data_IF_590116893798
#
_entry.id   IF_590116893798
#
_cell.length_a   1.000
_cell.length_b   1.000
_cell.length_c   1.000
_cell.angle_alpha   90.00
_cell.angle_beta   90.00
_cell.angle_gamma   90.00
#
_symmetry.space_group_name_H-M   'P 1'
#
loop_
_entity.id
_entity.type
_entity.pdbx_description
1 polymer ?
#
# COMPACT_ATOMS: atom_id res chain seq x y z
N UNK A 1 -20.10 -8.46 -3.64
CA UNK A 1 -19.56 -7.38 -4.73
C UNK A 1 -18.01 -7.67 -4.77
N UNK A 2 -18.17 -8.29 -5.92
CA UNK A 2 -16.34 -8.17 -6.34
C UNK A 2 -16.25 -6.92 -7.35
N UNK A 3 -14.92 -6.23 -6.63
CA UNK A 3 -14.43 -5.31 -7.69
C UNK A 3 -13.73 -5.60 -9.25
N UNK A 4 -14.47 -5.60 -9.92
CA UNK A 4 -13.66 -5.68 -11.10
C UNK A 4 -12.55 -4.58 -11.55
N UNK A 5 -11.34 -5.06 -11.61
CA UNK A 5 -10.52 -3.38 -12.10
C UNK A 5 -10.53 -3.90 -13.52
N UNK A 6 -10.97 -2.83 -14.29
CA UNK A 6 -11.07 -2.56 -16.02
C UNK A 6 -9.49 -2.04 -16.65
N UNK A 7 -9.47 -3.34 -17.51
CA UNK A 7 -8.55 -2.77 -18.22
C UNK A 7 -7.24 -2.78 -18.10
N UNK A 8 -5.84 -3.72 -18.29
CA UNK A 8 -4.57 -3.95 -18.41
C UNK A 8 -3.91 -3.62 -20.05
N UNK A 9 -3.93 -2.64 -21.08
CA UNK A 9 -3.81 -3.25 -21.89
C UNK A 9 -2.38 -3.46 -22.29
N UNK A 10 -2.29 -4.59 -22.83
CA UNK A 10 -0.98 -6.00 -23.07
C UNK A 10 -0.49 -4.94 -24.22
N UNK A 11 0.65 -4.00 -23.58
CA UNK A 11 1.60 -3.65 -24.96
C UNK A 11 3.29 -3.34 -24.02
N UNK A 12 4.25 -4.44 -24.35
CA UNK A 12 5.62 -4.61 -24.38
C UNK A 12 6.27 -4.54 -23.29
N UNK A 13 7.97 -5.40 -23.97
CA UNK A 13 8.74 -5.82 -22.72
C UNK A 13 8.49 -6.94 -22.16
N UNK A 14 8.95 -8.31 -21.96
CA UNK A 14 9.59 -9.12 -21.39
C UNK A 14 10.23 -9.04 -20.25
N UNK A 15 9.91 -9.34 -19.03
CA UNK A 15 10.63 -10.05 -18.09
C UNK A 15 9.86 -11.93 -17.73
N UNK A 16 10.52 -12.36 -17.64
CA UNK A 16 10.44 -13.32 -17.26
C UNK A 16 10.40 -13.52 -16.16
N UNK A 17 9.50 -13.56 -15.12
CA UNK A 17 9.06 -13.77 -13.67
C UNK A 17 7.55 -14.29 -14.17
N UNK A 18 7.64 -15.48 -13.17
CA UNK A 18 6.46 -16.33 -13.37
C UNK A 18 5.49 -15.39 -12.21
N UNK A 19 4.81 -14.55 -12.86
CA UNK A 19 4.12 -13.73 -12.07
C UNK A 19 3.10 -14.60 -11.16
N UNK A 20 2.90 -14.73 -9.98
CA UNK A 20 2.10 -15.18 -9.10
C UNK A 20 1.18 -14.25 -9.40
N UNK A 21 -0.33 -14.37 -9.51
CA UNK A 21 -0.99 -13.51 -9.97
C UNK A 21 -1.82 -12.85 -8.42
N UNK A 22 -1.59 -11.65 -8.94
CA UNK A 22 -1.77 -10.54 -8.07
C UNK A 22 -3.27 -11.14 -7.11
N UNK A 23 -4.21 -11.63 -7.80
CA UNK A 23 -5.11 -12.46 -6.71
C UNK A 23 -4.67 -13.30 -5.91
N UNK A 24 -3.70 -14.07 -6.66
CA UNK A 24 -3.03 -15.21 -5.43
C UNK A 24 -2.40 -14.42 -4.04
N UNK A 25 -1.64 -13.32 -4.61
CA UNK A 25 -1.31 -12.25 -3.68
C UNK A 25 -1.64 -11.74 -2.88
N UNK A 26 -3.31 -11.75 -3.38
CA UNK A 26 -4.37 -10.62 -2.57
C UNK A 26 -4.64 -11.61 -1.63
N UNK A 27 -5.02 -12.66 -2.24
CA UNK A 27 -5.62 -14.00 -1.18
C UNK A 27 -4.47 -14.33 -0.10
N UNK A 28 -3.44 -14.29 -0.15
CA UNK A 28 -2.19 -14.51 1.20
C UNK A 28 -2.21 -13.56 2.20
N UNK A 29 -1.99 -12.38 1.41
CA UNK A 29 -2.18 -10.79 1.99
C UNK A 29 -3.68 -10.73 3.31
N UNK A 30 -4.91 -11.50 2.60
CA UNK A 30 -5.99 -11.13 3.52
C UNK A 30 -6.15 -12.58 4.29
N UNK A 31 -5.31 -13.32 3.89
CA UNK A 31 -5.37 -14.81 4.95
C UNK A 31 -4.89 -14.22 5.95
N UNK A 32 -3.36 -13.42 5.77
CA UNK A 32 -2.20 -13.13 6.63
C UNK A 32 -2.56 -11.94 7.85
N UNK A 33 -4.06 -11.22 7.32
CA UNK A 33 -4.13 -9.90 7.63
C UNK A 33 -4.34 -9.61 8.92
N UNK A 34 -3.44 -9.07 9.63
CA UNK A 34 -3.88 -9.05 11.14
C UNK A 34 -5.11 -8.66 11.74
N UNK A 35 -5.82 -9.43 13.12
CA UNK A 35 -6.38 -9.03 13.68
C UNK A 35 -5.99 -8.32 14.35
N UNK A 36 -5.51 -8.02 14.86
CA UNK A 36 -5.02 -6.29 16.08
C UNK A 36 -4.67 -5.12 15.05
N UNK A 37 -5.19 -4.20 14.69
CA UNK A 37 -5.09 -2.69 14.58
C UNK A 37 -4.36 -2.11 15.20
N UNK A 38 -3.15 -2.68 15.56
CA UNK A 38 -1.94 -1.74 16.16
C UNK A 38 -0.62 -1.08 15.30
N UNK A 39 -0.69 -0.38 15.61
CA UNK A 39 -0.12 0.97 14.27
C UNK A 39 1.49 -0.02 14.16
N UNK A 40 2.07 -0.58 14.81
CA UNK A 40 3.35 -1.19 14.94
C UNK A 40 3.25 -2.41 14.26
N UNK A 41 2.05 -3.47 14.72
CA UNK A 41 1.75 -4.71 13.88
C UNK A 41 1.38 -4.47 12.28
N UNK A 42 0.59 -3.76 12.09
CA UNK A 42 0.38 -3.51 10.79
C UNK A 42 1.41 -2.75 10.14
N UNK A 43 2.26 -2.11 10.37
CA UNK A 43 3.30 -1.23 9.85
C UNK A 43 4.43 -2.33 9.90
N UNK A 44 4.54 -3.44 10.47
CA UNK A 44 5.30 -4.79 10.29
C UNK A 44 5.09 -5.88 8.88
N UNK A 45 3.83 -5.69 9.23
CA UNK A 45 3.20 -6.07 8.23
C UNK A 45 3.03 -5.83 6.80
N UNK A 46 2.43 -4.72 6.39
CA UNK A 46 2.63 -4.01 5.35
C UNK A 46 4.54 -4.11 5.10
N UNK A 47 5.20 -3.72 5.84
CA UNK A 47 6.37 -3.37 5.50
C UNK A 47 6.76 -4.97 4.55
N UNK A 48 6.36 -6.18 5.14
CA UNK A 48 6.66 -7.59 4.73
C UNK A 48 5.94 -7.64 3.84
N UNK A 49 4.99 -7.07 2.81
CA UNK A 49 3.89 -7.64 1.96
C UNK A 49 3.73 -6.52 0.89
N UNK A 50 4.46 -4.97 1.37
CA UNK A 50 4.52 -4.00 0.59
C UNK A 50 5.52 -3.52 -0.13
N UNK A 51 6.66 -4.04 0.45
CA UNK A 51 7.55 -3.30 0.09
C UNK A 51 7.91 -3.94 -1.49
N UNK A 52 7.53 -4.78 -1.92
CA UNK A 52 7.83 -5.62 -3.60
C UNK A 52 6.96 -4.87 -4.92
N UNK A 53 5.82 -4.21 -4.03
CA UNK A 53 4.35 -4.26 -4.42
C UNK A 53 5.00 -2.46 -5.21
N UNK A 54 4.83 -2.12 -6.48
CA UNK A 54 5.02 -0.60 -7.28
C UNK A 54 3.85 0.09 -6.32
N UNK A 55 3.97 1.71 -5.97
CA UNK A 55 3.20 2.48 -4.99
C UNK A 55 2.53 2.84 -6.42
N UNK A 56 2.93 2.87 -7.33
CA UNK A 56 2.06 3.15 -8.85
C UNK A 56 2.13 2.00 -10.23
N UNK A 57 0.79 1.92 -10.64
CA UNK A 57 1.23 1.01 -12.11
C UNK A 57 1.34 1.91 -13.37
N UNK A 58 2.47 2.64 -13.23
CA UNK A 58 3.12 3.72 -14.47
C UNK A 58 4.68 3.45 -14.82
N UNK A 59 5.13 4.21 -15.62
CA UNK A 59 6.48 4.16 -15.95
C UNK A 59 7.80 3.95 -15.13
N UNK A 60 6.93 5.36 -14.00
CA UNK A 60 8.37 5.65 -12.78
C UNK A 60 7.86 4.81 -11.69
N UNK A 61 8.35 3.45 -11.13
CA UNK A 61 8.00 2.73 -9.98
C UNK A 61 9.31 2.32 -9.68
N UNK A 62 9.84 4.25 -9.22
CA UNK A 62 11.03 3.85 -8.07
C UNK A 62 10.20 3.74 -6.45
N UNK A 63 9.60 4.07 -6.15
CA UNK A 63 8.65 4.07 -5.18
C UNK A 63 7.71 2.55 -4.47
N UNK A 64 8.40 2.16 -3.45
CA UNK A 64 7.40 0.99 -2.70
C UNK A 64 6.09 1.42 -2.37
N UNK A 65 5.45 0.63 -2.25
CA UNK A 65 3.60 0.95 -1.76
C UNK A 65 3.75 0.94 -0.30
N UNK A 66 4.63 0.57 -0.03
CA UNK A 66 4.94 0.25 1.96
C UNK A 66 5.58 1.91 2.33
N UNK A 67 6.50 2.17 1.26
CA UNK A 67 6.72 3.73 1.55
C UNK A 67 5.81 4.95 1.49
N UNK A 68 5.55 4.98 -0.37
CA UNK A 68 4.37 5.93 0.17
C UNK A 68 3.06 5.58 0.97
N UNK A 69 2.79 4.12 1.30
CA UNK A 69 1.96 4.94 2.96
C UNK A 69 2.21 5.12 3.53
N UNK A 70 3.55 4.32 4.22
CA UNK A 70 4.21 5.48 5.31
C UNK A 70 4.16 6.34 5.78
N UNK A 71 4.72 7.52 4.37
CA UNK A 71 4.95 8.75 3.91
C UNK A 71 3.69 9.57 4.13
N UNK A 72 2.52 9.17 3.71
CA UNK A 72 0.95 9.38 3.60
C UNK A 72 0.60 9.45 5.54
N UNK A 73 0.89 8.34 6.01
CA UNK A 73 0.43 8.28 7.10
C UNK A 73 0.89 9.41 8.24
N UNK A 74 2.31 9.56 7.53
CA UNK A 74 3.25 10.64 8.87
C UNK A 74 2.60 12.10 8.71
N UNK A 75 2.53 12.24 6.90
CA UNK A 75 2.35 13.51 7.13
C UNK A 75 0.45 14.03 7.50
N UNK A 76 -0.99 12.48 7.46
CA UNK A 76 -1.62 12.71 8.19
C UNK A 76 -1.66 12.59 9.35
N UNK A 77 -1.08 12.10 10.04
CA UNK A 77 -0.49 12.18 11.38
C UNK A 77 -0.01 13.77 12.10
N UNK A 78 0.83 14.38 11.17
CA UNK A 78 1.31 15.83 11.48
C UNK A 78 0.10 16.82 11.05
N UNK A 79 -0.55 16.51 9.76
CA UNK A 79 -1.64 17.72 9.87
C UNK A 79 -2.87 17.33 10.68
N UNK A 80 -3.04 15.95 11.26
CA UNK A 80 -3.65 16.20 12.53
C UNK A 80 -3.33 16.75 14.12
N UNK A 81 -1.90 17.15 14.32
CA UNK A 81 -1.82 17.55 15.21
C UNK A 81 -1.71 18.58 15.16
N UNK A 82 -1.28 18.94 13.80
CA UNK A 82 -1.02 20.55 13.85
C UNK A 82 -2.86 21.33 13.94
N UNK A 83 -3.86 20.68 13.62
CA UNK A 83 -5.53 20.83 13.69
C UNK A 83 -5.96 20.68 15.38
N UNK A 84 -5.20 20.05 15.56
CA UNK A 84 -5.72 19.49 17.06
C UNK A 84 -4.98 20.57 18.13
N UNK A 85 -3.69 21.21 17.87
CA UNK A 85 -3.16 22.26 18.46
C UNK A 85 -3.92 23.22 18.08
N UNK A 86 -4.09 23.70 17.23
CA UNK A 86 -4.68 25.05 16.72
C UNK A 86 -6.01 24.90 17.56
N UNK A 87 -6.75 23.88 17.14
CA UNK A 87 -8.28 23.84 17.95
C UNK A 87 -8.55 24.42 19.73
N UNK A 88 -7.49 23.91 19.82
CA UNK A 88 -7.02 24.27 21.43
C UNK A 88 -6.57 25.63 21.71
N UNK A 89 -6.39 26.38 21.42
CA UNK A 89 -5.99 27.75 21.29
C UNK A 89 -6.77 28.59 20.95
N UNK A 90 -7.87 28.48 20.46
CA UNK A 90 -9.37 29.20 20.36
C UNK A 90 -10.34 29.11 21.06
#
# INVERSE_FOLDING_TARGET
>A
MCFVFPGFDKDRAEDRIQHRSYEEIYRDFRGRFPSSLYSDILLAFLKQEATFIPARTGEDKDISLFDHLKTTCAIASCMYLYHKRCVRFR
#
